data_IF_204815186837
#
_entry.id   IF_204815186837
#
_cell.length_a   1.000
_cell.length_b   1.000
_cell.length_c   1.000
_cell.angle_alpha   90.00
_cell.angle_beta   90.00
_cell.angle_gamma   90.00
#
_symmetry.space_group_name_H-M   'P 1'
#
loop_
_entity.id
_entity.type
_entity.pdbx_description
1 polymer ?
#
# COMPACT_ATOMS: atom_id res chain seq x y z
N UNK A 1 -31.31 -15.54 -37.79
CA UNK A 1 -30.59 -15.69 -38.91
C UNK A 1 -30.96 -14.70 -39.57
N UNK A 2 -32.17 -15.57 -40.40
CA UNK A 2 -33.13 -14.75 -41.38
C UNK A 2 -33.83 -13.57 -40.58
N UNK A 3 -34.35 -13.47 -39.60
CA UNK A 3 -34.97 -12.17 -38.97
C UNK A 3 -34.19 -11.00 -38.57
N UNK A 4 -32.77 -11.73 -37.89
CA UNK A 4 -31.91 -10.93 -37.55
C UNK A 4 -31.14 -10.17 -38.42
N UNK A 5 -30.88 -10.56 -39.98
CA UNK A 5 -30.37 -10.36 -40.79
C UNK A 5 -31.32 -9.04 -41.39
N UNK A 6 -32.77 -9.03 -41.28
CA UNK A 6 -33.75 -8.31 -42.00
C UNK A 6 -34.18 -7.41 -40.45
N UNK A 7 -33.71 -7.23 -39.30
CA UNK A 7 -33.75 -6.89 -38.16
C UNK A 7 -35.25 -6.50 -37.47
N UNK A 8 -35.80 -7.67 -38.04
CA UNK A 8 -36.94 -7.93 -37.66
C UNK A 8 -37.34 -8.57 -35.96
N UNK A 9 -38.09 -8.41 -34.69
CA UNK A 9 -38.46 -9.17 -33.67
C UNK A 9 -39.18 -9.78 -33.71
N UNK A 10 -38.76 -11.06 -33.21
CA UNK A 10 -39.63 -12.16 -33.22
C UNK A 10 -40.10 -12.14 -31.61
N UNK A 11 -41.45 -12.40 -31.01
CA UNK A 11 -41.77 -12.56 -29.47
C UNK A 11 -42.02 -13.73 -29.79
N UNK A 12 -42.11 -14.81 -28.73
CA UNK A 12 -42.39 -15.70 -28.36
C UNK A 12 -43.34 -16.03 -27.49
N UNK A 13 -44.75 -16.55 -27.49
CA UNK A 13 -45.59 -16.86 -26.38
C UNK A 13 -45.90 -18.10 -25.70
N UNK A 14 -46.23 -18.54 -24.70
CA UNK A 14 -46.71 -19.95 -24.45
C UNK A 14 -48.01 -19.90 -24.91
N UNK A 15 -49.00 -18.59 -25.33
CA UNK A 15 -50.16 -19.06 -25.51
C UNK A 15 -50.66 -19.00 -26.83
N UNK A 16 -51.57 -20.15 -27.33
CA UNK A 16 -51.91 -19.73 -28.68
C UNK A 16 -52.41 -18.51 -29.28
N UNK A 17 -52.73 -18.77 -30.63
CA UNK A 17 -53.54 -17.76 -31.51
C UNK A 17 -54.24 -17.02 -31.30
N UNK A 18 -55.19 -17.24 -30.76
CA UNK A 18 -56.91 -16.74 -30.43
C UNK A 18 -55.97 -15.77 -29.13
N UNK A 19 -55.95 -16.34 -27.97
CA UNK A 19 -55.30 -16.01 -26.84
C UNK A 19 -54.09 -14.91 -27.03
N UNK A 20 -53.47 -15.12 -27.67
CA UNK A 20 -51.99 -14.43 -27.82
C UNK A 20 -52.40 -12.23 -29.23
N UNK A 21 -53.73 -12.97 -29.84
CA UNK A 21 -54.39 -11.27 -30.61
C UNK A 21 -55.41 -11.06 -29.50
N UNK A 22 -56.04 -11.45 -28.95
CA UNK A 22 -56.86 -10.54 -27.85
C UNK A 22 -56.07 -9.74 -26.68
N UNK A 23 -55.13 -10.36 -26.49
CA UNK A 23 -54.08 -9.89 -24.97
C UNK A 23 -53.09 -8.82 -25.96
N UNK A 24 -52.45 -8.58 -27.15
CA UNK A 24 -51.66 -7.75 -27.83
C UNK A 24 -53.23 -6.80 -27.93
N UNK A 25 -54.04 -6.90 -28.67
CA UNK A 25 -54.93 -5.73 -28.60
C UNK A 25 -55.31 -5.07 -27.22
N UNK A 26 -55.18 -5.63 -25.74
CA UNK A 26 -55.21 -5.24 -24.68
C UNK A 26 -54.13 -4.95 -23.91
N UNK A 27 -52.84 -4.90 -24.62
CA UNK A 27 -51.62 -4.53 -24.40
C UNK A 27 -51.54 -3.08 -24.23
N UNK A 28 -50.91 -2.20 -23.21
CA UNK A 28 -50.81 -1.11 -23.42
C UNK A 28 -49.29 -0.77 -23.31
N UNK A 29 -48.89 -0.19 -24.26
CA UNK A 29 -47.19 0.38 -24.84
C UNK A 29 -47.01 1.03 -23.79
N UNK A 30 -45.54 0.05 -23.26
CA UNK A 30 -44.85 0.58 -21.96
C UNK A 30 -45.00 2.29 -22.10
N UNK A 31 -44.23 2.76 -23.56
CA UNK A 31 -44.26 4.06 -23.98
C UNK A 31 -45.41 4.79 -23.35
N UNK A 32 -46.45 4.62 -23.17
CA UNK A 32 -47.78 5.39 -22.54
C UNK A 32 -47.48 5.95 -21.04
N UNK A 33 -46.91 4.44 -20.09
CA UNK A 33 -46.42 4.39 -18.77
C UNK A 33 -45.19 5.06 -18.08
N UNK A 34 -44.28 4.74 -19.14
CA UNK A 34 -42.90 4.99 -18.70
C UNK A 34 -42.16 6.64 -18.82
N UNK A 35 -41.99 7.04 -17.88
CA UNK A 35 -40.49 8.09 -17.72
C UNK A 35 -39.58 8.30 -18.52
N UNK A 36 -39.48 9.01 -19.00
CA UNK A 36 -38.50 9.10 -20.38
C UNK A 36 -37.16 10.30 -19.82
N UNK A 37 -37.92 11.65 -19.08
CA UNK A 37 -37.11 12.73 -18.97
C UNK A 37 -36.63 12.25 -16.96
N UNK A 38 -35.76 12.95 -16.81
CA UNK A 38 -35.22 13.03 -15.25
C UNK A 38 -34.92 11.38 -14.80
N UNK A 39 -34.65 10.73 -15.58
CA UNK A 39 -34.28 9.55 -14.59
C UNK A 39 -33.32 9.71 -13.54
N UNK A 40 -33.57 9.10 -12.86
CA UNK A 40 -32.10 9.38 -11.44
C UNK A 40 -31.73 7.57 -11.44
N UNK A 41 -30.19 7.82 -12.11
CA UNK A 41 -29.68 6.38 -12.01
C UNK A 41 -28.44 6.59 -11.66
N UNK A 42 -27.89 5.32 -11.31
CA UNK A 42 -26.16 5.06 -10.88
C UNK A 42 -25.40 4.80 -11.40
N UNK A 43 -24.27 5.32 -11.54
CA UNK A 43 -23.19 4.05 -12.28
C UNK A 43 -22.44 2.86 -11.40
N UNK A 44 -22.39 1.83 -11.87
CA UNK A 44 -21.28 0.97 -11.03
C UNK A 44 -20.16 0.96 -10.17
N UNK A 45 -19.57 2.38 -10.09
CA UNK A 45 -18.45 2.88 -9.84
C UNK A 45 -18.72 3.99 -8.62
N UNK A 46 -20.18 4.16 -8.78
CA UNK A 46 -20.47 5.27 -7.53
C UNK A 46 -20.37 5.01 -5.89
N UNK A 47 -19.54 5.39 -5.49
CA UNK A 47 -19.43 5.31 -3.53
C UNK A 47 -21.10 5.55 -3.13
N UNK A 48 -21.24 4.44 -2.74
CA UNK A 48 -22.47 4.22 -1.50
C UNK A 48 -23.33 5.39 -0.41
N UNK A 49 -21.89 6.10 -0.18
CA UNK A 49 -21.93 7.19 0.47
C UNK A 49 -23.09 7.98 -0.35
N UNK A 50 -22.20 8.41 -1.41
CA UNK A 50 -22.92 10.03 -2.86
C UNK A 50 -24.40 9.64 -2.85
N UNK A 51 -24.58 8.39 -3.06
CA UNK A 51 -26.14 7.66 -3.80
C UNK A 51 -26.95 7.94 -2.62
N UNK A 52 -26.57 7.72 -1.25
CA UNK A 52 -27.20 7.52 -0.03
C UNK A 52 -28.26 8.78 0.25
N UNK A 53 -27.62 10.40 -0.25
CA UNK A 53 -27.78 11.67 0.21
C UNK A 53 -28.98 11.60 -1.68
N UNK A 54 -28.89 11.50 -2.67
CA UNK A 54 -29.88 11.37 -3.30
C UNK A 54 -31.02 10.28 -3.59
N UNK A 55 -30.98 9.38 -2.81
CA UNK A 55 -31.77 8.86 -2.37
C UNK A 55 -32.84 8.79 -1.14
N UNK A 56 -32.38 9.84 -0.18
CA UNK A 56 -32.68 10.39 0.93
C UNK A 56 -33.58 12.07 0.51
N UNK A 57 -33.37 12.50 -0.97
CA UNK A 57 -33.95 13.36 -1.43
C UNK A 57 -35.31 12.75 -2.39
N UNK A 58 -35.18 12.01 -2.54
CA UNK A 58 -36.35 11.19 -3.61
C UNK A 58 -36.87 9.80 -3.00
N UNK A 59 -38.07 9.34 -3.75
CA UNK A 59 -38.97 8.88 -3.58
C UNK A 59 -39.19 7.05 -4.26
N UNK A 60 -38.32 7.39 -4.87
CA UNK A 60 -38.21 5.65 -5.72
C UNK A 60 -38.08 4.21 -5.15
N UNK A 61 -38.77 3.75 -5.07
CA UNK A 61 -38.50 2.27 -5.15
C UNK A 61 -37.20 1.37 -5.34
N UNK A 62 -36.71 1.99 -6.37
CA UNK A 62 -35.43 1.58 -6.73
C UNK A 62 -34.81 2.27 -8.42
N UNK A 63 -33.76 2.42 -8.21
CA UNK A 63 -32.90 3.38 -8.94
C UNK A 63 -32.01 1.86 -9.92
N UNK A 64 -32.07 2.26 -11.33
CA UNK A 64 -31.36 1.51 -12.62
C UNK A 64 -29.87 2.43 -12.30
N UNK A 65 -28.98 0.61 -12.37
CA UNK A 65 -27.42 0.98 -12.42
C UNK A 65 -26.94 0.86 -13.51
N UNK A 66 -26.37 1.58 -14.29
CA UNK A 66 -25.69 1.71 -15.26
C UNK A 66 -24.22 1.61 -15.42
N UNK A 67 -23.64 0.96 -16.62
CA UNK A 67 -22.22 1.12 -16.49
C UNK A 67 -21.74 1.75 -17.50
N UNK A 68 -20.24 2.17 -17.90
CA UNK A 68 -19.46 3.19 -18.62
C UNK A 68 -20.40 3.11 -20.04
N UNK A 69 -20.49 2.50 -20.49
CA UNK A 69 -21.79 2.24 -21.89
C UNK A 69 -23.17 2.64 -21.86
N UNK A 70 -23.91 2.97 -20.63
CA UNK A 70 -24.99 3.59 -20.33
C UNK A 70 -25.89 2.76 -20.02
N UNK A 71 -25.29 1.04 -20.33
CA UNK A 71 -26.31 0.06 -20.24
C UNK A 71 -26.78 -0.04 -18.29
N UNK A 72 -27.95 -0.54 -18.57
CA UNK A 72 -28.31 -1.00 -17.31
C UNK A 72 -28.08 -2.21 -17.25
N UNK A 73 -27.04 -2.54 -15.94
CA UNK A 73 -26.60 -3.67 -15.14
C UNK A 73 -27.00 -4.02 -14.36
N UNK A 74 -27.95 -3.50 -13.43
CA UNK A 74 -29.12 -3.70 -12.86
C UNK A 74 -29.63 -2.90 -11.96
N UNK A 75 -30.08 -3.11 -10.77
CA UNK A 75 -30.90 -1.97 -10.56
C UNK A 75 -30.71 -1.64 -8.09
N UNK A 76 -30.56 -0.82 -7.85
CA UNK A 76 -30.13 -0.66 -6.62
C UNK A 76 -31.18 -0.35 -6.03
N UNK A 77 -31.92 -0.32 -4.20
CA UNK A 77 -33.06 -0.07 -3.90
C UNK A 77 -32.35 0.31 -2.35
N UNK A 78 -33.45 1.52 -1.47
CA UNK A 78 -32.75 1.79 -0.06
C UNK A 78 -32.29 0.74 0.71
N UNK A 79 -32.87 -0.80 0.60
CA UNK A 79 -32.63 -1.74 1.50
C UNK A 79 -31.14 -2.40 1.11
N UNK A 80 -30.88 -2.03 0.04
CA UNK A 80 -29.32 -2.77 -0.45
C UNK A 80 -28.41 -1.44 0.62
N UNK A 81 -28.94 -0.26 0.49
CA UNK A 81 -27.90 1.01 1.58
C UNK A 81 -28.24 0.27 2.98
N UNK A 82 -29.08 -0.55 3.67
CA UNK A 82 -29.37 -1.02 4.93
C UNK A 82 -28.83 -2.11 5.21
N UNK A 83 -28.64 -3.02 4.24
CA UNK A 83 -28.02 -4.49 4.61
C UNK A 83 -26.36 -3.81 4.07
N UNK A 84 -25.78 -4.22 5.70
CA UNK A 84 -24.46 -3.93 5.70
C UNK A 84 -23.69 -5.09 4.84
N UNK A 85 -23.90 -5.17 4.09
CA UNK A 85 -22.46 -6.43 3.40
C UNK A 85 -21.41 -5.52 3.25
N UNK A 86 -20.81 -5.58 4.34
CA UNK A 86 -19.18 -5.04 4.49
C UNK A 86 -18.30 -5.60 3.60
N UNK A 87 -17.63 -5.18 2.92
CA UNK A 87 -16.12 -5.95 2.43
C UNK A 87 -15.55 -6.63 3.59
N UNK A 88 -15.02 -8.18 3.01
CA UNK A 88 -14.34 -8.88 3.74
C UNK A 88 -13.04 -8.38 3.58
N UNK A 89 -12.06 -8.35 4.15
CA UNK A 89 -10.85 -8.15 4.22
C UNK A 89 -9.59 -9.16 5.10
N UNK A 90 -8.29 -9.17 4.41
CA UNK A 90 -7.46 -9.50 5.18
C UNK A 90 -6.00 -8.78 5.20
N UNK A 91 -5.44 -8.36 6.41
CA UNK A 91 -4.62 -7.27 6.36
C UNK A 91 -3.37 -8.31 6.59
N UNK A 92 -2.48 -8.13 5.78
CA UNK A 92 -0.76 -8.43 5.66
C UNK A 92 -0.02 -6.83 5.82
N UNK A 93 1.06 -7.42 6.60
CA UNK A 93 2.02 -6.80 6.78
C UNK A 93 1.91 -5.43 7.47
N UNK A 94 0.55 -5.04 7.85
CA UNK A 94 0.33 -4.07 8.81
C UNK A 94 -1.23 -4.46 9.96
N UNK A 95 -1.45 -3.65 10.81
CA UNK A 95 -2.42 -3.50 11.54
C UNK A 95 -2.95 -2.36 11.76
N UNK A 96 -2.00 -1.01 12.05
CA UNK A 96 -2.48 -0.06 12.43
C UNK A 96 -3.23 0.73 10.97
N UNK A 97 -4.36 1.71 11.76
CA UNK A 97 -5.71 2.16 10.63
C UNK A 97 -4.90 3.10 9.88
N UNK A 98 -4.28 3.97 10.18
CA UNK A 98 -3.39 4.71 10.01
C UNK A 98 -2.42 4.23 8.06
N UNK A 99 -2.09 3.45 8.32
CA UNK A 99 -1.42 2.57 7.66
C UNK A 99 -1.94 1.50 6.70
N UNK A 100 -3.48 1.85 7.04
CA UNK A 100 -4.28 0.96 6.04
C UNK A 100 -4.65 1.27 4.98
N UNK A 101 -6.21 0.75 3.80
CA UNK A 101 -6.86 1.66 2.66
C UNK A 101 -7.63 2.26 4.21
N UNK A 102 -8.20 3.55 2.88
CA UNK A 102 -9.60 4.04 3.08
C UNK A 102 -10.51 3.69 3.48
N UNK A 103 -11.33 3.66 4.03
CA UNK A 103 -12.63 3.36 4.67
C UNK A 103 -12.41 1.51 4.88
N UNK A 104 -10.98 1.08 5.73
CA UNK A 104 -11.11 -0.11 6.26
C UNK A 104 -11.86 0.07 7.76
N UNK A 105 -12.53 1.26 8.48
CA UNK A 105 -13.55 1.17 9.19
C UNK A 105 -14.92 0.20 8.74
N UNK A 106 -15.39 0.83 7.36
CA UNK A 106 -16.39 0.10 6.78
C UNK A 106 -16.58 -1.38 6.09
N UNK A 107 -15.25 -1.98 6.29
CA UNK A 107 -14.49 -3.09 6.12
C UNK A 107 -15.27 -3.85 7.63
N UNK A 108 -15.30 -5.72 7.50
CA UNK A 108 -14.89 -6.41 8.05
C UNK A 108 -13.46 -7.03 7.86
N UNK A 109 -12.88 -6.86 9.14
CA UNK A 109 -11.52 -7.71 8.80
C UNK A 109 -11.35 -9.14 9.07
N UNK A 110 -11.26 -9.87 8.83
CA UNK A 110 -11.51 -11.28 8.61
C UNK A 110 -10.16 -11.85 9.66
N UNK A 111 -8.95 -11.67 8.73
CA UNK A 111 -7.63 -11.74 9.31
C UNK A 111 -6.54 -10.91 8.85
N UNK A 112 -5.87 -10.89 10.20
CA UNK A 112 -4.60 -9.76 10.24
C UNK A 112 -3.48 -10.61 10.53
N UNK A 113 -2.35 -11.05 9.42
CA UNK A 113 -1.10 -11.78 9.17
C UNK A 113 0.07 -10.26 9.16
N UNK A 114 0.79 -10.49 10.32
CA UNK A 114 1.71 -9.41 10.66
C UNK A 114 2.98 -9.47 11.24
N UNK A 115 4.09 -8.93 11.10
CA UNK A 115 5.32 -8.74 12.00
C UNK A 115 5.74 -7.86 13.00
N UNK A 116 4.74 -6.77 12.19
CA UNK A 116 5.11 -5.37 13.46
C UNK A 116 4.28 -5.49 14.55
N UNK A 117 4.55 -4.48 15.53
CA UNK A 117 4.05 -4.08 16.98
C UNK A 117 2.68 -3.85 16.77
N UNK A 118 1.52 -4.33 17.59
CA UNK A 118 0.49 -4.35 17.38
C UNK A 118 0.06 -2.94 18.60
N UNK A 119 -0.46 -2.06 17.75
CA UNK A 119 -1.21 -0.58 17.89
C UNK A 119 -2.69 -0.48 17.04
N UNK A 120 -3.36 -0.01 17.91
CA UNK A 120 -4.34 1.05 16.83
C UNK A 120 -5.49 -0.36 16.02
N UNK A 121 -5.51 -1.51 16.88
CA UNK A 121 -6.17 -2.34 16.20
C UNK A 121 -7.15 -2.79 17.17
N UNK A 122 -8.70 -2.37 16.49
CA UNK A 122 -9.84 -2.97 17.19
C UNK A 122 -11.22 -3.83 16.18
N UNK A 123 -11.21 -5.11 16.06
CA UNK A 123 -12.36 -5.80 15.65
C UNK A 123 -13.90 -5.53 16.53
N UNK A 124 -14.47 -5.59 15.82
CA UNK A 124 -16.15 -5.96 16.23
C UNK A 124 -16.66 -7.20 16.51
N UNK A 125 -15.95 -8.32 16.04
CA UNK A 125 -15.72 -9.81 16.22
C UNK A 125 -14.25 -10.37 15.92
N UNK A 126 -14.64 -11.56 16.91
CA UNK A 126 -13.18 -12.33 17.21
C UNK A 126 -12.84 -12.83 15.16
N UNK A 127 -11.27 -12.47 15.11
CA UNK A 127 -10.49 -12.64 14.09
C UNK A 127 -9.35 -13.58 13.87
N UNK A 128 -9.25 -13.86 13.08
CA UNK A 128 -7.91 -15.07 12.80
C UNK A 128 -6.57 -13.83 13.37
N UNK A 129 -5.95 -13.90 14.14
CA UNK A 129 -4.50 -13.12 14.05
C UNK A 129 -3.57 -13.79 14.57
N UNK A 130 -2.54 -13.68 13.45
CA UNK A 130 -1.28 -14.31 13.85
C UNK A 130 -0.20 -13.10 13.70
N UNK A 131 0.32 -13.22 14.85
CA UNK A 131 1.72 -12.01 14.51
C UNK A 131 2.81 -12.40 15.20
N UNK A 132 4.22 -12.78 14.36
CA UNK A 132 5.17 -13.23 14.81
C UNK A 132 6.04 -12.35 14.05
N UNK A 133 7.21 -12.44 15.51
CA UNK A 133 8.58 -11.43 16.00
C UNK A 133 9.85 -11.83 15.10
N UNK A 134 9.18 -12.01 13.68
CA UNK A 134 9.74 -12.29 12.51
C UNK A 134 10.72 -11.18 11.57
N UNK A 135 11.29 -11.58 10.65
CA UNK A 135 12.45 -10.31 9.96
C UNK A 135 11.01 -9.84 9.24
N UNK A 136 10.48 -10.78 8.29
CA UNK A 136 8.86 -10.48 6.96
C UNK A 136 7.55 -11.24 7.81
N UNK A 137 6.81 -10.63 7.30
CA UNK A 137 5.23 -11.50 7.40
C UNK A 137 5.62 -12.43 5.78
N UNK A 138 6.30 -12.27 4.86
CA UNK A 138 5.97 -13.45 3.85
C UNK A 138 7.21 -14.89 4.31
N UNK A 139 7.77 -14.44 5.93
CA UNK A 139 8.21 -16.02 6.43
C UNK A 139 6.93 -16.51 6.99
N UNK A 140 5.55 -16.11 7.42
CA UNK A 140 4.71 -15.96 8.14
C UNK A 140 3.76 -16.44 7.16
N UNK A 141 3.46 -16.19 5.89
CA UNK A 141 2.93 -17.12 4.63
C UNK A 141 3.71 -17.88 4.52
N UNK A 142 4.84 -17.79 4.06
CA UNK A 142 5.25 -19.40 3.83
C UNK A 142 4.90 -20.55 4.55
N UNK A 143 5.01 -20.18 6.01
CA UNK A 143 4.98 -21.24 7.11
C UNK A 143 3.48 -21.65 6.43
N UNK A 144 2.41 -20.59 6.89
CA UNK A 144 1.34 -21.33 6.43
C UNK A 144 1.03 -22.07 5.24
N UNK A 145 1.30 -21.92 4.51
CA UNK A 145 1.33 -22.85 3.33
C UNK A 145 1.88 -24.29 3.42
N UNK A 146 3.25 -24.05 4.34
CA UNK A 146 3.81 -25.84 4.74
C UNK A 146 2.91 -26.27 5.90
N UNK A 147 2.30 -25.48 6.76
CA UNK A 147 1.64 -26.07 7.62
C UNK A 147 0.99 -26.47 7.31
N UNK A 148 -0.34 -26.25 6.43
CA UNK A 148 -1.25 -26.60 5.52
C UNK A 148 -1.22 -27.47 4.32
N UNK A 149 0.37 -27.99 4.61
CA UNK A 149 0.84 -29.05 3.56
C UNK A 149 0.58 -29.09 2.20
N UNK A 150 0.70 -27.37 1.70
CA UNK A 150 0.58 -26.70 0.31
C UNK A 150 1.88 -26.36 0.01
N UNK A 151 2.09 -26.55 -1.22
CA UNK A 151 3.58 -26.03 -1.56
C UNK A 151 3.55 -25.21 -2.56
N UNK A 152 3.98 -24.21 -2.36
CA UNK A 152 3.36 -22.47 -3.39
C UNK A 152 3.75 -23.04 -4.90
N UNK A 153 3.65 -22.37 -5.74
CA UNK A 153 3.99 -22.35 -6.98
C UNK A 153 5.29 -21.66 -7.19
N UNK A 154 6.12 -22.06 -8.04
CA UNK A 154 7.18 -21.53 -8.43
C UNK A 154 7.23 -19.85 -8.57
N UNK A 155 6.54 -19.36 -8.86
CA UNK A 155 6.57 -17.63 -8.99
C UNK A 155 5.78 -16.96 -7.37
N UNK A 156 5.43 -17.75 -6.66
CA UNK A 156 4.76 -17.81 -5.45
C UNK A 156 5.58 -17.53 -4.62
N UNK A 157 6.22 -18.71 -4.41
CA UNK A 157 7.58 -18.84 -3.85
C UNK A 157 8.95 -17.79 -4.36
N UNK A 158 8.86 -16.88 -5.41
CA UNK A 158 9.49 -16.51 -5.88
C UNK A 158 9.30 -14.81 -5.16
N UNK A 159 8.22 -14.69 -5.39
CA UNK A 159 7.47 -13.23 -4.44
C UNK A 159 7.77 -13.82 -2.78
N UNK A 160 7.63 -14.24 -2.53
CA UNK A 160 7.73 -14.94 -0.70
C UNK A 160 9.40 -14.46 -0.39
N UNK A 161 10.11 -14.95 -1.54
CA UNK A 161 11.31 -15.19 -1.25
C UNK A 161 11.92 -13.78 -0.97
N UNK A 162 11.41 -12.67 -2.62
CA UNK A 162 11.98 -11.31 -2.80
C UNK A 162 11.56 -10.71 -1.76
N UNK A 163 9.97 -10.83 -0.74
CA UNK A 163 10.19 -9.89 0.42
C UNK A 163 10.72 -10.18 1.12
N UNK A 164 11.00 -11.49 1.84
CA UNK A 164 11.82 -11.92 3.02
C UNK A 164 13.34 -11.38 3.22
N UNK A 165 13.78 -11.08 1.32
CA UNK A 165 15.07 -10.71 0.87
C UNK A 165 15.31 -8.80 1.52
N UNK A 166 14.04 -8.47 1.25
CA UNK A 166 13.52 -6.96 0.85
C UNK A 166 13.64 -6.42 1.93
N UNK A 167 12.93 -7.32 3.52
CA UNK A 167 12.44 -7.18 4.41
C UNK A 167 14.03 -7.06 5.39
N UNK A 168 14.94 -8.48 5.40
CA UNK A 168 15.78 -8.76 6.13
C UNK A 168 16.92 -7.99 5.20
N UNK A 169 17.17 -7.21 4.27
CA UNK A 169 18.25 -6.76 3.80
C UNK A 169 19.45 -7.81 3.59
N UNK A 170 18.88 -9.18 2.75
CA UNK A 170 19.47 -10.21 2.85
C UNK A 170 20.17 -10.30 4.03
N UNK A 171 19.63 -10.69 5.37
CA UNK A 171 19.88 -10.68 6.52
C UNK A 171 20.84 -9.86 7.57
N UNK A 172 20.83 -8.82 6.96
CA UNK A 172 21.60 -8.07 7.46
C UNK A 172 20.57 -7.26 8.32
N UNK A 173 19.38 -6.78 8.48
CA UNK A 173 18.70 -6.31 8.90
C UNK A 173 18.72 -6.96 10.33
N UNK A 174 18.89 -6.34 11.52
CA UNK A 174 18.12 -6.29 12.89
C UNK A 174 17.04 -6.56 13.48
N UNK A 175 16.28 -6.95 12.22
CA UNK A 175 14.75 -7.74 12.65
C UNK A 175 15.25 -9.58 11.92
N UNK A 176 16.21 -9.54 10.85
CA UNK A 176 16.36 -11.01 10.40
C UNK A 176 16.15 -12.04 11.71
N UNK A 177 15.55 -13.23 11.75
CA UNK A 177 15.91 -14.23 12.59
C UNK A 177 16.55 -15.35 11.53
N UNK A 178 16.37 -16.84 12.04
CA UNK A 178 16.57 -17.73 12.22
C UNK A 178 15.60 -18.68 10.80
N UNK A 179 14.23 -18.05 11.38
CA UNK A 179 12.99 -18.30 10.66
C UNK A 179 13.20 -18.23 9.56
N UNK A 180 13.61 -16.90 8.97
CA UNK A 180 14.25 -16.53 7.76
C UNK A 180 14.36 -16.76 7.09
N UNK A 181 15.60 -17.54 7.43
CA UNK A 181 16.85 -17.91 6.65
C UNK A 181 16.40 -18.97 6.55
N UNK A 182 16.06 -20.15 7.42
CA UNK A 182 15.44 -21.49 6.94
C UNK A 182 14.26 -21.55 6.17
N UNK A 183 13.37 -20.52 5.68
CA UNK A 183 12.00 -20.19 5.09
C UNK A 183 12.92 -20.13 3.48
N UNK A 184 13.24 -19.07 3.62
CA UNK A 184 14.47 -18.23 2.56
C UNK A 184 15.14 -19.62 2.05
N UNK A 185 15.89 -20.92 2.54
CA UNK A 185 16.39 -21.71 1.56
C UNK A 185 15.42 -22.23 0.94
N UNK A 186 14.17 -22.62 1.43
CA UNK A 186 13.26 -23.90 1.34
C UNK A 186 12.53 -23.20 -0.07
N UNK A 187 12.03 -21.82 -0.22
CA UNK A 187 11.91 -20.93 -1.24
C UNK A 187 12.52 -20.94 -1.93
N UNK A 188 13.67 -20.39 -2.15
CA UNK A 188 14.46 -20.28 -2.68
C UNK A 188 14.85 -21.86 -3.67
N UNK A 189 15.04 -22.99 -3.22
CA UNK A 189 14.63 -24.21 -3.35
C UNK A 189 13.33 -24.38 -4.28
N UNK A 190 11.99 -24.00 -4.18
CA UNK A 190 10.81 -23.97 -5.05
C UNK A 190 10.62 -23.20 -6.16
N UNK A 191 11.63 -22.16 -6.04
CA UNK A 191 11.44 -21.23 -6.86
C UNK A 191 13.15 -21.01 -8.08
N UNK A 192 13.75 -21.85 -7.58
CA UNK A 192 14.82 -22.24 -8.45
C UNK A 192 15.47 -21.14 -8.75
N UNK A 193 16.17 -20.66 -7.60
CA UNK A 193 16.86 -19.03 -7.53
C UNK A 193 18.42 -19.52 -6.95
N UNK A 194 19.05 -18.28 -7.50
CA UNK A 194 20.14 -18.49 -7.06
C UNK A 194 19.62 -17.18 -5.57
N UNK A 195 20.01 -17.28 -4.43
CA UNK A 195 19.41 -16.19 -3.33
C UNK A 195 20.11 -15.00 -3.30
N UNK A 196 22.00 -15.53 -3.66
CA UNK A 196 22.69 -14.03 -4.02
C UNK A 196 22.49 -13.72 -4.94
N UNK A 197 22.79 -14.13 -6.02
CA UNK A 197 22.58 -13.50 -6.89
C UNK A 197 20.79 -12.45 -7.37
N UNK A 198 20.18 -13.49 -7.16
CA UNK A 198 18.88 -12.47 -6.98
C UNK A 198 18.95 -11.62 -6.19
N UNK A 199 18.81 -11.55 -4.43
CA UNK A 199 19.10 -10.96 -3.72
C UNK A 199 20.10 -9.18 -4.50
N UNK A 200 21.31 -9.14 -5.46
CA UNK A 200 22.37 -8.42 -5.60
C UNK A 200 21.45 -7.36 -7.33
N UNK A 201 20.87 -8.71 -7.46
CA UNK A 201 19.69 -7.97 -8.97
C UNK A 201 18.65 -7.40 -7.97
N UNK A 202 18.02 -7.58 -7.63
CA UNK A 202 16.93 -6.96 -6.97
C UNK A 202 17.47 -5.64 -6.16
N UNK A 203 18.21 -5.59 -5.34
CA UNK A 203 18.70 -4.38 -4.65
C UNK A 203 19.21 -3.60 -5.80
N UNK A 204 19.73 -3.80 -6.93
CA UNK A 204 20.21 -3.05 -7.74
C UNK A 204 18.96 -1.98 -8.41
N UNK A 205 17.88 -3.19 -8.91
CA UNK A 205 17.01 -2.24 -9.55
C UNK A 205 16.17 -1.50 -8.48
N UNK A 206 15.83 -1.90 -7.04
CA UNK A 206 15.30 -1.33 -5.56
C UNK A 206 15.85 -0.04 -5.51
N UNK A 207 17.21 0.39 -5.54
CA UNK A 207 18.19 1.20 -4.92
C UNK A 207 18.92 2.03 -5.84
N UNK A 208 18.46 1.70 -7.00
CA UNK A 208 19.03 2.71 -8.46
C UNK A 208 17.99 3.98 -7.83
N UNK A 209 19.12 5.17 -7.71
CA UNK A 209 18.86 6.64 -7.63
C UNK A 209 19.35 7.30 -9.33
N UNK A 210 19.78 6.70 -9.74
CA UNK A 210 19.61 6.94 -11.13
C UNK A 210 18.69 7.66 -11.64
N UNK A 211 19.06 8.78 -12.05
CA UNK A 211 17.34 9.50 -12.72
C UNK A 211 16.41 9.95 -12.37
N UNK A 212 16.73 9.72 -10.55
CA UNK A 212 15.76 10.49 -9.47
C UNK A 212 16.18 11.93 -9.70
N UNK A 213 15.40 12.86 -9.17
CA UNK A 213 15.79 14.15 -8.68
C UNK A 213 15.76 14.26 -7.28
N UNK A 214 16.38 14.91 -6.65
CA UNK A 214 17.14 15.20 -5.37
C UNK A 214 15.49 15.39 -4.15
N UNK A 215 15.12 15.90 -4.63
CA UNK A 215 13.57 15.90 -4.15
C UNK A 215 12.94 14.42 -4.17
N UNK A 216 12.84 13.45 -5.32
CA UNK A 216 12.43 12.73 -5.28
C UNK A 216 12.69 11.29 -4.08
N UNK A 217 14.00 11.67 -3.93
CA UNK A 217 15.00 11.07 -3.33
C UNK A 217 14.82 11.68 -1.45
N UNK A 218 14.82 12.53 -1.70
CA UNK A 218 14.56 12.98 0.22
C UNK A 218 12.87 12.63 0.48
N UNK A 219 11.92 12.31 -0.67
CA UNK A 219 10.89 12.44 -0.12
C UNK A 219 10.45 11.07 -0.22
N UNK A 220 11.38 9.58 -0.39
CA UNK A 220 11.24 8.24 -0.83
C UNK A 220 10.47 7.74 0.73
N UNK A 221 11.44 7.90 1.62
CA UNK A 221 11.61 7.49 3.11
C UNK A 221 11.75 8.73 4.53
N UNK A 222 10.44 10.11 4.24
CA UNK A 222 10.76 10.74 4.90
C UNK A 222 9.59 11.15 6.09
N UNK A 223 10.27 11.36 7.13
CA UNK A 223 9.82 11.75 8.23
C UNK A 223 9.42 12.61 8.72
N UNK A 224 8.41 13.58 9.48
CA UNK A 224 8.73 13.97 10.84
C UNK A 224 8.65 13.66 11.92
N UNK A 225 9.84 14.70 12.81
CA UNK A 225 9.73 14.14 14.20
C UNK A 225 9.08 15.48 14.71
N UNK A 226 8.71 16.00 16.07
CA UNK A 226 8.83 16.92 16.35
C UNK A 226 9.01 16.87 17.82
N UNK A 227 9.72 17.53 18.42
CA UNK A 227 10.05 17.47 20.11
C UNK A 227 10.61 18.70 20.83
N UNK A 228 9.52 19.09 21.76
CA UNK A 228 9.26 20.44 22.01
C UNK A 228 9.04 21.20 20.87
N UNK A 229 10.59 22.28 20.89
CA UNK A 229 10.45 23.42 19.84
C UNK A 229 11.28 22.99 18.39
N UNK A 230 11.52 22.22 18.65
CA UNK A 230 12.50 21.63 17.47
C UNK A 230 11.68 20.57 16.25
N UNK A 231 11.20 20.94 14.85
CA UNK A 231 10.78 20.33 14.10
C UNK A 231 12.16 19.58 13.46
N UNK A 232 12.25 18.07 13.38
CA UNK A 232 13.20 17.39 12.46
C UNK A 232 12.57 16.51 11.32
N UNK A 233 13.32 16.64 10.14
CA UNK A 233 13.46 15.98 8.87
C UNK A 233 13.97 14.59 8.59
N UNK A 234 13.72 13.27 8.55
CA UNK A 234 14.65 12.28 8.31
C UNK A 234 14.15 11.35 7.17
N UNK A 235 14.97 11.50 6.25
CA UNK A 235 14.57 10.82 4.85
C UNK A 235 15.79 9.35 5.13
N UNK A 236 15.35 8.45 4.46
CA UNK A 236 16.26 7.14 4.25
C UNK A 236 16.14 6.74 3.28
N UNK A 237 17.51 6.57 2.67
CA UNK A 237 17.16 5.90 0.65
C UNK A 237 18.61 4.61 1.51
N UNK A 238 18.40 3.83 0.39
CA UNK A 238 19.29 2.28 0.47
C UNK A 238 20.06 2.78 -1.08
N UNK A 239 21.36 2.54 -0.93
CA UNK A 239 21.97 1.91 -2.21
C UNK A 239 23.34 0.85 -1.93
N UNK A 240 23.51 0.98 -3.53
CA UNK A 240 24.46 -0.52 -2.97
C UNK A 240 25.83 0.41 -4.19
N UNK A 241 25.82 1.50 -4.36
CA UNK A 241 26.58 2.21 -4.83
C UNK A 241 26.62 3.61 -4.38
N UNK A 242 27.30 4.08 -2.78
CA UNK A 242 27.39 5.46 -2.27
C UNK A 242 28.18 6.32 -3.52
N UNK A 243 29.11 5.84 -4.24
CA UNK A 243 29.96 7.01 -5.14
C UNK A 243 29.10 7.20 -5.99
N UNK A 244 28.04 6.37 -6.78
CA UNK A 244 27.23 7.13 -7.48
C UNK A 244 26.37 8.63 -6.89
N UNK A 245 26.33 8.78 -5.60
CA UNK A 245 25.98 9.82 -4.91
C UNK A 245 26.99 11.17 -4.81
N UNK A 246 28.19 11.20 -5.40
CA UNK A 246 28.90 12.36 -4.93
C UNK A 246 28.66 13.39 -5.46
N UNK A 247 28.23 12.73 -7.15
CA UNK A 247 27.83 13.95 -7.80
C UNK A 247 26.52 14.58 -7.65
N UNK A 248 25.59 14.19 -6.65
CA UNK A 248 24.33 14.59 -6.46
C UNK A 248 24.48 15.37 -5.54
N UNK A 249 25.34 15.42 -4.49
CA UNK A 249 25.55 15.43 -2.77
C UNK A 249 25.33 16.89 -2.86
N UNK A 250 26.06 18.03 -3.63
CA UNK A 250 25.83 19.30 -3.67
C UNK A 250 24.66 19.65 -3.83
N UNK A 251 23.66 19.31 -5.14
CA UNK A 251 22.38 19.53 -5.43
C UNK A 251 21.20 19.32 -4.19
N UNK A 252 21.94 17.64 -3.83
CA UNK A 252 20.81 16.97 -2.72
C UNK A 252 21.05 18.29 -1.27
N UNK A 253 22.12 18.47 -1.36
CA UNK A 253 21.97 19.15 0.34
C UNK A 253 21.45 20.77 -0.08
N UNK A 254 21.70 21.37 -0.91
CA UNK A 254 20.80 22.56 -1.56
C UNK A 254 19.22 22.33 -1.57
N UNK A 255 18.42 21.23 -1.91
CA UNK A 255 17.42 20.60 -2.02
C UNK A 255 16.90 20.60 -0.84
N UNK A 256 17.93 20.28 0.25
CA UNK A 256 17.35 19.92 1.74
C UNK A 256 17.78 20.98 2.30
N UNK A 257 18.53 22.27 2.14
CA UNK A 257 18.56 23.25 2.61
C UNK A 257 17.40 24.12 2.33
N UNK A 258 16.94 24.15 1.07
CA UNK A 258 15.32 24.56 0.59
C UNK A 258 14.49 24.15 1.52
N UNK A 259 14.30 22.65 1.21
CA UNK A 259 13.15 21.98 2.38
C UNK A 259 13.22 22.51 3.55
N UNK A 260 14.48 22.92 4.13
CA UNK A 260 14.05 23.21 5.57
C UNK A 260 14.28 24.56 5.95
N UNK A 261 14.43 25.14 5.02
CA UNK A 261 13.61 26.67 5.04
C UNK A 261 12.27 26.61 4.71
N UNK A 262 11.83 25.88 3.77
CA UNK A 262 10.46 26.25 3.74
C UNK A 262 9.27 25.35 4.61
N UNK A 263 10.15 24.49 5.43
CA UNK A 263 9.37 23.86 6.33
C UNK A 263 9.43 24.23 7.62
N UNK A 264 10.36 24.76 8.00
CA UNK A 264 10.58 25.60 9.34
C UNK A 264 11.11 23.99 9.78
N UNK A 265 12.29 23.47 9.34
CA UNK A 265 13.54 22.45 10.08
C UNK A 265 14.22 23.04 11.02
N UNK A 266 14.41 22.59 11.89
CA UNK A 266 15.68 22.61 13.06
C UNK A 266 16.94 21.96 12.39
N UNK A 267 16.56 20.51 12.53
CA UNK A 267 17.48 19.75 11.32
C UNK A 267 16.77 19.20 10.26
N UNK A 268 17.40 18.73 9.33
CA UNK A 268 17.06 18.10 8.15
C UNK A 268 18.41 16.86 8.31
N UNK A 269 18.43 15.35 7.45
CA UNK A 269 18.97 14.39 7.95
C UNK A 269 18.70 13.36 6.72
N UNK A 270 19.37 13.67 5.90
CA UNK A 270 19.72 12.24 5.17
C UNK A 270 20.15 11.12 4.80
N UNK A 271 20.09 9.86 5.40
CA UNK A 271 20.79 8.24 5.39
C UNK A 271 20.41 8.06 4.39
N UNK A 272 22.02 7.90 3.93
CA UNK A 272 22.02 6.98 2.42
C UNK A 272 22.86 5.88 3.17
N UNK A 273 21.97 4.95 3.06
CA UNK A 273 22.37 3.33 3.91
C UNK A 273 22.94 2.37 2.38
N UNK A 274 24.20 2.21 2.82
CA UNK A 274 25.30 1.12 1.87
C UNK A 274 24.78 -0.15 2.41
N UNK A 275 24.22 -0.47 1.45
CA UNK A 275 23.65 -2.07 1.99
C UNK A 275 25.19 -3.42 2.25
N UNK A 276 26.02 -2.75 1.60
CA UNK A 276 26.66 -3.51 1.00
C UNK A 276 27.96 -3.43 2.36
N UNK A 277 28.77 -2.40 2.19
CA UNK A 277 29.48 -1.80 3.14
C UNK A 277 29.07 -1.78 4.55
N UNK A 278 27.71 -2.14 5.07
CA UNK A 278 26.76 -2.26 6.10
C UNK A 278 27.19 -0.86 6.89
N UNK A 279 26.75 0.20 6.20
CA UNK A 279 26.76 1.21 7.16
C UNK A 279 25.94 2.81 6.29
N UNK A 280 26.08 4.04 6.72
CA UNK A 280 25.23 4.85 6.31
C UNK A 280 25.94 6.39 6.63
N UNK A 281 26.22 6.67 5.26
CA UNK A 281 26.56 8.47 5.10
C UNK A 281 25.26 9.10 5.65
N UNK A 282 25.67 10.12 6.34
CA UNK A 282 24.58 11.04 6.95
C UNK A 282 25.01 12.41 6.09
N UNK A 283 24.46 13.14 5.45
CA UNK A 283 24.23 14.01 5.12
C UNK A 283 23.35 14.98 5.56
N UNK A 284 23.45 16.53 6.63
CA UNK A 284 22.73 17.01 7.63
C UNK A 284 23.00 18.30 7.21
N UNK A 285 22.08 19.11 7.28
CA UNK A 285 21.73 20.70 7.55
C UNK A 285 20.35 20.90 8.24
N UNK A 286 20.65 22.23 8.46
CA UNK A 286 19.88 23.40 9.40
C UNK A 286 20.81 23.82 10.45
N UNK A 287 20.20 24.64 11.68
CA UNK A 287 20.64 25.31 12.57
C UNK A 287 21.22 24.17 13.75
N UNK A 288 20.53 22.99 14.01
CA UNK A 288 21.01 21.97 14.89
C UNK A 288 22.00 20.59 14.23
N UNK A 289 22.55 21.12 13.20
CA UNK A 289 23.52 20.54 12.44
C UNK A 289 24.63 19.68 13.28
N UNK A 290 24.97 20.06 14.81
CA UNK A 290 26.03 19.31 15.41
C UNK A 290 25.37 18.55 16.49
N UNK A 291 24.35 18.42 16.75
CA UNK A 291 23.18 17.28 17.10
C UNK A 291 23.76 16.08 17.03
N UNK A 292 23.73 16.22 15.45
CA UNK A 292 24.52 14.39 14.84
C UNK A 292 25.98 14.26 16.03
N UNK A 293 26.96 14.87 15.45
CA UNK A 293 28.33 14.87 16.02
C UNK A 293 27.89 14.08 17.66
N UNK A 294 27.06 15.32 18.19
CA UNK A 294 27.39 14.65 19.73
C UNK A 294 26.36 13.10 19.62
N UNK A 295 25.36 13.48 18.95
CA UNK A 295 24.52 11.95 19.53
C UNK A 295 25.26 10.33 18.86
N UNK A 296 25.96 10.74 18.05
CA UNK A 296 27.11 9.54 17.77
C UNK A 296 28.82 9.80 17.86
N UNK A 297 29.26 10.58 18.75
CA UNK A 297 30.30 10.88 18.92
C UNK A 297 31.49 10.83 17.87
N UNK A 298 31.22 11.78 16.43
CA UNK A 298 31.72 11.83 15.18
C UNK A 298 31.96 12.94 14.97
N UNK A 299 32.99 13.55 14.26
CA UNK A 299 33.00 14.81 13.62
C UNK A 299 32.75 14.89 12.29
N UNK A 300 31.60 15.70 12.02
CA UNK A 300 31.21 15.62 10.59
C UNK A 300 32.12 16.32 9.81
N UNK A 301 32.62 16.57 8.22
CA UNK A 301 33.27 17.28 7.37
C UNK A 301 32.26 18.07 6.51
N UNK A 302 32.31 19.34 6.80
CA UNK A 302 31.07 19.83 5.97
C UNK A 302 29.23 19.82 6.68
N UNK A 303 28.84 19.09 5.75
CA UNK A 303 27.62 18.18 5.91
C UNK A 303 27.38 17.07 5.96
N UNK A 304 28.27 16.09 5.67
CA UNK A 304 28.57 14.89 5.54
C UNK A 304 29.69 14.00 6.41
N UNK A 305 29.08 13.25 6.91
CA UNK A 305 29.76 11.93 7.87
C UNK A 305 29.24 10.63 7.85
N UNK A 306 30.23 9.18 7.22
CA UNK A 306 29.85 7.85 7.08
C UNK A 306 30.13 7.52 8.50
N UNK A 307 29.15 6.86 9.04
CA UNK A 307 28.85 5.69 9.99
C UNK A 307 28.51 4.44 9.99
N UNK A 308 29.65 3.77 10.36
CA UNK A 308 29.13 2.40 9.90
C UNK A 308 28.75 1.37 11.22
N UNK A 309 27.70 0.60 10.55
CA UNK A 309 26.91 -0.44 11.41
C UNK A 309 25.16 0.05 11.57
N UNK A 310 25.09 1.53 11.07
CA UNK A 310 23.97 2.08 10.96
C UNK A 310 23.35 1.44 9.68
N UNK A 311 21.86 0.98 9.83
CA UNK A 311 20.97 0.36 8.83
C UNK A 311 19.37 0.71 9.02
N UNK A 312 19.16 1.54 10.19
CA UNK A 312 17.54 1.14 10.96
C UNK A 312 17.72 2.84 11.07
N UNK A 313 16.84 3.83 10.41
CA UNK A 313 16.37 4.96 11.46
C UNK A 313 16.03 4.91 12.69
N UNK A 314 14.72 3.73 12.60
CA UNK A 314 13.81 3.92 13.79
C UNK A 314 14.74 3.21 14.87
N UNK A 315 15.82 2.52 14.97
CA UNK A 315 16.14 1.45 15.79
C UNK A 315 17.78 2.46 16.30
N UNK A 316 18.16 2.77 15.07
CA UNK A 316 19.71 3.40 15.67
C UNK A 316 19.63 4.86 15.17
N UNK A 317 19.22 5.37 14.47
CA UNK A 317 19.23 6.96 14.65
C UNK A 317 18.01 7.54 15.27
N UNK A 318 16.90 7.83 15.39
CA UNK A 318 16.09 8.34 15.84
C UNK A 318 16.09 8.41 17.86
N UNK A 319 16.68 7.58 18.18
CA UNK A 319 16.59 7.42 19.71
C UNK A 319 17.93 8.32 20.18
N UNK A 320 18.96 8.22 19.68
CA UNK A 320 20.25 9.01 19.92
C UNK A 320 19.72 10.00 20.10
N UNK A 321 19.28 10.78 18.58
CA UNK A 321 19.14 12.09 18.29
C UNK A 321 18.46 12.78 19.25
N UNK A 322 17.42 12.04 19.63
CA UNK A 322 16.12 12.59 20.32
C UNK A 322 16.84 12.77 21.56
N UNK A 323 17.69 11.32 22.45
CA UNK A 323 18.17 12.29 23.57
C UNK A 323 19.14 13.16 23.75
N UNK A 324 19.42 13.91 22.44
CA UNK A 324 20.18 15.13 23.04
C UNK A 324 19.46 16.40 22.60
N UNK A 325 18.42 15.84 21.94
CA UNK A 325 17.58 17.13 21.75
C UNK A 325 16.57 17.66 22.58
N UNK A 326 16.36 16.35 23.21
CA UNK A 326 15.34 16.67 24.84
C UNK A 326 15.99 16.68 25.81
N UNK A 327 17.53 16.98 26.21
CA UNK A 327 18.27 16.71 26.83
C UNK A 327 18.50 18.74 26.98
#
# INVERSE_FOLDING_TARGET
>A
AKAEENRITIISTPYDTYTSSRLISQAVPVSYVMTKDSIIYFSSDDYIGDIRNTMAETRFRSYPVVNEESKVVGTISRFHLISEKKKKVILVDHNEKGQSVEGLNEAEILEIIDHHRVADVATTTPIFFRNEPVGSTSTIVANIFFENGIRPSKKTAGLLAAAIISDTLLFKSPTSTNVDRLVLERLAKIADIDVEEFALEMFKYGTSLAGKTPEEILKQDFKVFTYDNSKIGVSQVYTMDAESLDDLKETIISAMEQMTKDEGFSLQLLIVTDIYKEGSEFIVVGKQKDVVNKAFGVQMKGNSVYIPGILSRKKQVIPPISSVINR
#
